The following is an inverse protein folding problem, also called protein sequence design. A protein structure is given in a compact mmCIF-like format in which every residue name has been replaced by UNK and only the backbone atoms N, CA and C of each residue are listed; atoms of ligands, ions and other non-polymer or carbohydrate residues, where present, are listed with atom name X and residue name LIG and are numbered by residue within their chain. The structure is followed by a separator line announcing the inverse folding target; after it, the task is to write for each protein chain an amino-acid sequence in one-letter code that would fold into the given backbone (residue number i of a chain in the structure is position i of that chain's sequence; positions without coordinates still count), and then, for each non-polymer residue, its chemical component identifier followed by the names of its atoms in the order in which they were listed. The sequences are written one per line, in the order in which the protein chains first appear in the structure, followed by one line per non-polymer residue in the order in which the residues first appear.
data_IF_794382993248
#
_entry.id   IF_794382993248
#
_cell.length_a   1.000
_cell.length_b   1.000
_cell.length_c   1.000
_cell.angle_alpha   90.00
_cell.angle_beta   90.00
_cell.angle_gamma   90.00
#
_symmetry.space_group_name_H-M   'P 1'
#
loop_
_entity.id
_entity.type
_entity.pdbx_description
1 polymer ?
#
# COMPACT_ATOMS: atom_id res chain seq x y z
N UNK A 1 -16.21 -7.15 7.55
CA UNK A 1 -15.39 -6.43 8.58
C UNK A 1 -14.33 -6.27 7.32
N UNK A 2 -13.03 -5.20 7.35
CA UNK A 2 -12.13 -4.90 6.52
C UNK A 2 -11.14 -4.14 7.32
N UNK A 3 -9.70 -4.56 6.47
CA UNK A 3 -8.83 -3.39 7.29
C UNK A 3 -8.71 -2.91 5.89
N UNK A 4 -8.29 -1.44 6.15
CA UNK A 4 -7.27 -0.73 5.33
C UNK A 4 -5.68 -0.47 5.75
N UNK A 5 -5.02 -0.91 4.98
CA UNK A 5 -3.59 -0.89 5.56
C UNK A 5 -3.10 1.25 5.19
N UNK A 6 -2.89 1.86 5.44
CA UNK A 6 -2.47 3.15 5.36
C UNK A 6 -0.74 3.53 5.20
N UNK A 7 -0.45 3.66 4.13
CA UNK A 7 1.18 4.05 3.89
C UNK A 7 1.26 5.66 3.59
N UNK A 8 2.46 5.99 4.33
CA UNK A 8 2.76 7.89 4.14
C UNK A 8 4.24 7.49 4.28
N UNK A 9 5.01 7.42 3.83
CA UNK A 9 6.73 7.38 4.18
C UNK A 9 7.18 8.12 2.77
N UNK A 10 8.36 8.58 3.38
CA UNK A 10 9.27 9.17 2.49
C UNK A 10 10.52 8.43 1.67
N UNK A 11 10.83 7.27 2.47
CA UNK A 11 12.11 6.30 1.54
C UNK A 11 11.29 5.60 0.53
N UNK A 12 12.39 5.83 -0.44
CA UNK A 12 12.44 5.00 -1.78
C UNK A 12 12.21 3.57 -2.16
N UNK A 13 12.53 3.09 -0.62
CA UNK A 13 12.39 1.52 -0.79
C UNK A 13 11.71 1.28 -0.04
N UNK A 14 9.83 1.92 0.29
CA UNK A 14 9.13 1.83 0.98
C UNK A 14 8.70 0.45 1.00
N UNK A 15 8.18 0.25 -0.77
CA UNK A 15 8.24 -0.95 -0.96
C UNK A 15 8.26 -2.54 -1.12
N UNK A 16 9.34 -2.18 -0.75
CA UNK A 16 10.81 -3.82 -0.51
C UNK A 16 10.42 -4.33 1.05
N UNK A 17 10.17 -3.36 2.11
CA UNK A 17 9.45 -3.88 3.13
C UNK A 17 7.86 -3.91 3.18
N UNK A 18 7.58 -2.75 2.54
CA UNK A 18 6.01 -2.92 2.50
C UNK A 18 5.08 -3.82 2.04
N UNK A 19 5.16 -4.54 0.82
CA UNK A 19 4.57 -5.08 0.17
C UNK A 19 4.14 -6.52 0.76
N UNK A 20 5.57 -7.12 1.45
CA UNK A 20 6.32 -8.87 2.04
C UNK A 20 5.17 -8.47 3.49
N UNK A 21 5.25 -7.53 4.14
CA UNK A 21 4.94 -7.35 5.32
C UNK A 21 3.05 -7.30 4.94
N UNK A 22 2.37 -6.26 4.25
CA UNK A 22 0.87 -6.23 3.71
C UNK A 22 0.52 -7.76 3.56
N UNK A 23 1.13 -8.72 2.56
CA UNK A 23 1.22 -10.27 2.44
C UNK A 23 1.15 -11.39 3.47
N UNK A 24 2.01 -11.00 4.45
CA UNK A 24 2.03 -11.83 5.63
C UNK A 24 1.21 -11.15 6.79
N UNK A 25 0.65 -9.54 6.98
CA UNK A 25 -0.50 -9.75 7.84
C UNK A 25 -1.23 -9.83 7.15
N UNK A 26 -2.01 -9.93 6.02
CA UNK A 26 -2.92 -10.31 5.18
C UNK A 26 -3.64 -11.54 5.81
N UNK A 27 -2.27 -12.61 5.43
CA UNK A 27 -2.30 -14.13 5.57
C UNK A 27 -3.08 -14.32 7.09
N UNK A 28 -2.07 -13.91 8.26
CA UNK A 28 -2.66 -13.76 9.30
C UNK A 28 -3.99 -13.39 10.03
N UNK A 29 -4.16 -12.55 9.02
CA UNK A 29 -5.86 -11.57 9.34
C UNK A 29 -7.10 -13.01 8.73
N UNK A 30 -7.02 -13.17 7.86
CA UNK A 30 -7.51 -14.69 7.43
C UNK A 30 -7.03 -15.76 7.70
N UNK A 31 -6.52 -15.58 8.36
CA UNK A 31 -6.48 -17.50 9.13
C UNK A 31 -7.33 -17.11 10.03
N UNK A 32 -7.41 -16.27 10.86
CA UNK A 32 -7.81 -15.41 11.80
C UNK A 32 -9.77 -15.46 11.06
N UNK A 33 -9.65 -14.08 10.27
CA UNK A 33 -11.06 -14.01 10.22
C UNK A 33 -11.26 -14.08 8.44
N UNK A 34 -11.83 -15.46 7.77
CA UNK A 34 -11.57 -15.99 6.32
C UNK A 34 -12.58 -14.66 5.42
N UNK A 35 -13.29 -14.19 5.84
CA UNK A 35 -14.06 -13.10 5.28
C UNK A 35 -13.65 -11.69 5.05
N UNK A 36 -12.59 -11.13 5.99
CA UNK A 36 -11.83 -9.91 6.26
C UNK A 36 -11.69 -9.65 4.97
N UNK A 37 -11.81 -8.27 4.43
CA UNK A 37 -11.75 -7.65 2.94
C UNK A 37 -10.52 -6.78 3.33
N UNK A 38 -9.36 -6.91 2.61
CA UNK A 38 -8.11 -5.72 2.27
C UNK A 38 -8.03 -4.58 1.54
N UNK A 39 -7.89 -3.89 2.16
CA UNK A 39 -7.89 -2.44 1.20
C UNK A 39 -5.91 -1.83 1.73
N UNK A 40 -5.95 -1.15 0.64
CA UNK A 40 -3.90 -0.36 0.96
C UNK A 40 -4.27 0.70 0.15
N UNK A 41 -4.07 1.88 1.26
CA UNK A 41 -3.70 2.98 0.31
C UNK A 41 -2.64 3.56 0.82
N UNK A 42 -1.98 3.97 -0.20
CA UNK A 42 -0.40 5.07 -0.40
C UNK A 42 -0.74 6.11 -0.68
N UNK A 43 -0.14 7.61 0.02
CA UNK A 43 -0.21 8.68 -0.26
C UNK A 43 0.72 9.28 0.49
N UNK A 44 2.04 8.92 0.76
CA UNK A 44 3.52 10.00 1.24
C UNK A 44 4.21 9.98 -0.18
N UNK A 45 4.96 10.05 -0.17
CA UNK A 45 5.89 9.88 -1.70
C UNK A 45 6.02 8.47 -1.72
N UNK A 46 6.15 7.42 -1.15
CA UNK A 46 6.23 6.32 -1.43
C UNK A 46 5.59 5.67 -2.91
N UNK A 47 4.20 6.62 -2.90
CA UNK A 47 2.91 5.98 -4.30
C UNK A 47 4.09 6.03 -5.35
N UNK A 48 4.75 7.31 -5.34
CA UNK A 48 5.65 7.54 -6.98
C UNK A 48 6.21 6.27 -7.20
N UNK A 49 6.82 5.34 -6.64
CA UNK A 49 7.44 4.13 -6.38
C UNK A 49 6.52 3.62 -7.62
N UNK A 50 5.57 3.37 -7.62
CA UNK A 50 4.53 2.91 -8.28
C UNK A 50 4.08 3.12 -9.59
N UNK A 51 5.05 4.52 -10.58
CA UNK A 51 4.87 5.05 -11.42
C UNK A 51 5.75 4.26 -12.12
N UNK A 52 5.12 3.63 -13.27
CA UNK A 52 5.85 2.34 -13.98
C UNK A 52 6.52 2.19 -14.40
N UNK A 53 7.84 3.40 -14.87
CA UNK A 53 9.24 4.00 -14.93
C UNK A 53 9.92 2.88 -13.35
N UNK A 54 9.26 3.50 -12.57
CA UNK A 54 10.44 3.25 -10.84
C UNK A 54 9.88 1.96 -10.24
N UNK A 55 8.48 1.36 -11.10
CA UNK A 55 8.05 0.19 -10.32
C UNK A 55 9.08 -1.02 -10.98
N UNK A 56 9.63 -1.20 -12.12
CA UNK A 56 10.70 -1.67 -12.81
C UNK A 56 12.16 -1.72 -12.04
N UNK A 57 12.12 -0.86 -11.08
CA UNK A 57 13.65 -0.65 -9.95
C UNK A 57 13.80 -1.26 -8.50
N UNK A 58 12.28 -2.59 -8.74
CA UNK A 58 11.31 -2.80 -7.33
C UNK A 58 10.78 -4.10 -7.95
N UNK A 59 10.99 -5.07 -8.78
CA UNK A 59 10.39 -6.10 -9.59
C UNK A 59 9.58 -7.39 -8.62
N UNK A 60 10.42 -7.55 -7.58
CA UNK A 60 9.83 -8.20 -6.15
C UNK A 60 8.63 -7.90 -5.57
N UNK A 61 8.78 -6.81 -4.97
CA UNK A 61 7.98 -5.66 -4.49
C UNK A 61 6.43 -5.72 -5.28
N UNK A 62 6.84 -5.17 -6.61
CA UNK A 62 5.61 -5.10 -8.13
C UNK A 62 5.27 -6.45 -7.90
N UNK A 63 5.57 -8.04 -8.01
CA UNK A 63 5.43 -8.84 -7.99
C UNK A 63 4.68 -9.76 -6.50
N UNK A 64 4.75 -9.19 -5.60
CA UNK A 64 4.30 -8.99 -4.66
C UNK A 64 2.68 -8.63 -4.57
N UNK A 65 2.40 -7.40 -4.94
CA UNK A 65 1.65 -6.02 -5.03
C UNK A 65 0.81 -6.78 -6.19
N UNK A 66 1.19 -7.43 -7.26
CA UNK A 66 0.03 -7.90 -8.75
C UNK A 66 -0.48 -8.92 -8.09
N UNK A 67 0.09 -10.18 -7.26
CA UNK A 67 -0.55 -11.40 -6.56
C UNK A 67 -1.41 -10.79 -5.70
N UNK A 68 -1.27 -9.68 -4.70
CA UNK A 68 -2.40 -8.91 -3.74
C UNK A 68 -3.47 -8.91 -4.45
N UNK A 69 -3.48 -8.12 -5.67
CA UNK A 69 -4.77 -7.25 -6.08
C UNK A 69 -5.30 -8.36 -7.32
N UNK A 70 -4.68 -8.93 -8.14
CA UNK A 70 -5.24 -9.80 -8.83
C UNK A 70 -5.90 -11.13 -8.80
N UNK A 71 -4.52 -11.92 -8.05
CA UNK A 71 -4.97 -12.90 -7.29
C UNK A 71 -5.84 -12.84 -5.88
N UNK A 72 -5.38 -11.91 -5.00
CA UNK A 72 -6.06 -11.90 -3.62
C UNK A 72 -7.16 -10.91 -3.40
N UNK A 73 -7.94 -9.89 -4.50
CA UNK A 73 -8.62 -9.17 -4.47
C UNK A 73 -8.24 -8.43 -3.32
N UNK A 74 -6.78 -7.75 -3.44
CA UNK A 74 -6.77 -6.36 -2.57
C UNK A 74 -6.61 -5.36 -3.39
N UNK A 75 -7.63 -4.18 -3.03
CA UNK A 75 -7.33 -2.93 -3.83
C UNK A 75 -6.07 -2.44 -3.14
N UNK A 76 -5.63 -1.51 -4.31
CA UNK A 76 -4.22 -0.59 -4.16
C UNK A 76 -4.64 0.50 -4.56
N UNK A 77 -4.59 1.55 -4.02
CA UNK A 77 -4.92 2.68 -4.18
C UNK A 77 -3.72 3.82 -3.65
N UNK A 78 -3.82 4.89 -4.44
CA UNK A 78 -2.88 5.95 -4.71
C UNK A 78 -3.23 7.20 -4.92
N UNK A 79 -2.72 8.33 -4.18
CA UNK A 79 -3.17 9.89 -3.99
C UNK A 79 -3.34 10.46 -4.99
N UNK A 80 -4.43 11.34 -5.79
CA UNK A 80 -4.57 11.55 -7.04
C UNK A 80 -4.07 12.92 -6.85
N UNK A 81 -4.95 13.65 -5.55
CA UNK A 81 -4.37 15.05 -4.92
C UNK A 81 -2.65 15.23 -5.17
N UNK A 82 -1.78 14.70 -4.52
CA UNK A 82 -0.23 14.40 -4.19
C UNK A 82 0.01 14.11 -5.13
N UNK A 83 -0.41 13.22 -6.64
CA UNK A 83 0.02 13.64 -7.58
C UNK A 83 -0.19 14.16 -8.46
N UNK A 84 -1.03 15.29 -8.55
CA UNK A 84 -1.70 16.37 -8.97
C UNK A 84 -0.63 17.41 -8.92
N UNK A 85 -0.16 17.60 -7.95
CA UNK A 85 1.18 18.72 -7.19
C UNK A 85 2.62 18.35 -7.78
N UNK A 86 2.63 17.07 -8.46
CA UNK A 86 3.78 16.95 -9.02
C UNK A 86 4.01 16.59 -10.42
N UNK A 87 2.29 16.94 -10.98
CA UNK A 87 2.05 16.52 -12.74
C UNK A 87 2.15 15.08 -12.75
N UNK A 88 1.86 14.34 -11.96
CA UNK A 88 2.07 12.74 -12.12
C UNK A 88 0.11 12.54 -12.82
N UNK A 89 -0.17 12.04 -13.99
CA UNK A 89 -1.49 11.53 -14.15
C UNK A 89 -1.36 10.65 -14.00
N UNK A 90 -2.87 9.68 -13.38
CA UNK A 90 -3.29 8.16 -13.15
C UNK A 90 -2.63 7.36 -14.54
N UNK A 91 -2.75 7.93 -15.66
CA UNK A 91 -1.83 6.49 -16.52
C UNK A 91 -0.48 6.70 -15.77
N UNK A 92 -0.11 7.09 -15.57
CA UNK A 92 1.86 6.71 -15.09
C UNK A 92 1.87 5.55 -14.40
N UNK A 93 0.79 5.37 -13.37
CA UNK A 93 0.76 4.25 -12.62
C UNK A 93 0.75 3.32 -13.09
N UNK A 94 1.21 1.91 -12.69
CA UNK A 94 1.15 0.38 -13.16
C UNK A 94 -0.33 0.34 -13.09
N UNK A 95 -0.70 -0.68 -13.80
CA UNK A 95 -1.98 -1.23 -13.90
C UNK A 95 -2.66 -1.63 -12.88
N UNK A 96 -2.32 -1.86 -11.98
CA UNK A 96 -3.21 -2.26 -10.59
C UNK A 96 -3.39 -1.78 -9.89
N UNK A 97 -2.68 -0.10 -9.99
CA UNK A 97 -2.90 0.64 -8.99
C UNK A 97 -4.48 1.33 -9.29
N UNK A 98 -5.01 1.64 -8.56
CA UNK A 98 -6.50 2.55 -8.62
C UNK A 98 -6.00 3.96 -7.97
N UNK A 99 -6.40 4.99 -9.10
CA UNK A 99 -5.67 6.53 -8.54
C UNK A 99 -6.96 7.21 -8.02
N UNK A 100 -7.28 7.05 -6.84
CA UNK A 100 -8.03 8.02 -5.70
C UNK A 100 -8.01 9.55 -5.96
N UNK A 101 -9.24 9.83 -5.74
CA UNK A 101 -9.27 11.36 -5.51
C UNK A 101 -8.19 12.18 -4.68
N UNK A 102 -8.35 11.43 -3.23
CA UNK A 102 -7.70 11.59 -2.43
C UNK A 102 -6.86 10.69 -1.36
N UNK A 103 -6.20 10.51 -0.95
CA UNK A 103 -5.66 9.08 -0.15
C UNK A 103 -6.42 9.33 1.31
N UNK A 104 -6.16 10.54 2.01
CA UNK A 104 -7.09 10.48 3.24
C UNK A 104 -8.58 10.20 3.29
N UNK A 105 -9.15 11.04 1.67
CA UNK A 105 -10.65 10.89 1.89
C UNK A 105 -10.91 9.31 1.48
N UNK A 106 -10.31 8.56 0.85
CA UNK A 106 -10.03 7.21 0.75
C UNK A 106 -9.82 6.16 1.71
N UNK A 107 -9.35 6.41 2.59
CA UNK A 107 -9.18 5.96 4.19
C UNK A 107 -10.58 6.20 4.79
N UNK A 108 -11.50 7.71 4.71
CA UNK A 108 -12.31 7.82 5.30
C UNK A 108 -13.48 7.42 5.21
N UNK A 109 -13.30 6.98 3.79
CA UNK A 109 -14.87 5.84 2.64
C UNK A 109 -14.28 4.74 3.51
N UNK A 110 -13.29 3.96 3.63
CA UNK A 110 -13.14 2.60 4.22
C UNK A 110 -13.56 2.93 5.63
N UNK A 111 -13.81 3.56 6.86
CA UNK A 111 -13.81 3.60 7.82
C UNK A 111 -15.09 4.06 7.69
N UNK A 112 -16.02 4.82 7.15
CA UNK A 112 -17.35 5.01 7.15
C UNK A 112 -18.23 3.29 6.50
N UNK A 113 -17.21 2.49 5.73
CA UNK A 113 -17.36 1.30 5.55
C UNK A 113 -17.32 0.12 6.29
N UNK A 114 -16.92 0.37 7.96
CA UNK A 114 -17.00 -0.13 8.74
C UNK A 114 -15.58 -1.05 9.09
N UNK A 115 -14.62 -0.22 8.03
CA UNK A 115 -13.01 -0.82 7.75
C UNK A 115 -12.05 -0.31 9.08
N UNK A 116 -11.22 -0.86 9.52
CA UNK A 116 -10.75 -0.42 10.98
C UNK A 116 -9.36 -0.04 9.88
N UNK A 117 -8.63 1.00 9.94
CA UNK A 117 -7.26 1.83 9.60
C UNK A 117 -6.53 1.05 10.38
N UNK A 118 -5.22 1.06 9.80
CA UNK A 118 -4.12 0.68 10.54
C UNK A 118 -2.92 1.17 9.68
N UNK A 119 -2.13 2.14 10.06
CA UNK A 119 -1.32 3.00 9.92
C UNK A 119 0.20 1.68 9.83
N UNK A 120 0.86 1.91 8.28
CA UNK A 120 2.38 0.76 8.41
C UNK A 120 3.22 1.62 8.78
N UNK A 121 4.22 1.45 9.02
CA UNK A 121 5.38 2.22 9.45
C UNK A 121 6.56 1.20 9.62
N UNK A 122 7.57 1.71 8.69
CA UNK A 122 9.19 0.64 8.87
C UNK A 122 9.23 1.12 10.54
N UNK A 123 9.76 -0.09 11.00
CA UNK A 123 10.42 -0.23 12.28
C UNK A 123 11.74 -0.87 11.99
N UNK A 124 12.83 0.28 12.05
CA UNK A 124 13.81 -0.34 12.00
C UNK A 124 14.22 -0.98 12.94
N UNK A 125 14.95 -2.79 12.88
CA UNK A 125 15.45 -3.63 13.94
C UNK A 125 16.85 -2.86 14.47
N UNK A 126 15.86 -2.83 16.03
CA UNK A 126 16.91 -2.65 17.39
C UNK A 126 18.37 -3.52 16.83
N UNK A 127 19.72 -2.45 16.07
CA UNK A 127 20.46 -3.57 16.33
C UNK A 127 20.88 -3.97 17.97
N UNK A 128 20.62 -4.83 18.05
CA UNK A 128 21.23 -5.91 19.03
C UNK A 128 22.80 -5.49 19.66
N UNK A 129 22.74 -4.57 20.69
CA UNK A 129 24.07 -4.32 21.19
C UNK A 129 24.23 -5.19 21.73
N UNK A 130 25.01 -6.15 21.78
CA UNK A 130 25.57 -7.04 22.11
C UNK A 130 27.45 -6.75 21.64
N UNK A 131 28.13 -6.25 22.67
CA UNK A 131 29.43 -6.10 22.98
C UNK A 131 29.42 -7.19 23.66
#
# INVERSE_FOLDING_TARGET
MGVVFELIERDKNTWQWAAPMIKDLKGQLKAKYPNIEIAVVSHGREQFQLIKKRAELQKEAISILDDLVRKENVNLHVCGTHSSWFGIKPSSYIDIVDVAESGPAKINDYINLGYISIQLHYKKPKKDSNQ
#
